data_IF_509418780822
#
_entry.id   IF_509418780822
#
_cell.length_a   1.000
_cell.length_b   1.000
_cell.length_c   1.000
_cell.angle_alpha   90.00
_cell.angle_beta   90.00
_cell.angle_gamma   90.00
#
_symmetry.space_group_name_H-M   'P 1'
#
loop_
_entity.id
_entity.type
_entity.pdbx_description
1 polymer ?
#
# COMPACT_ATOMS: atom_id res chain seq x y z
N UNK A 1 -6.92 70.84 -32.67
CA UNK A 1 -8.10 70.21 -32.47
C UNK A 1 -7.84 68.62 -32.60
N UNK A 2 -7.79 67.79 -31.54
CA UNK A 2 -8.41 66.65 -31.61
C UNK A 2 -7.99 65.78 -30.26
N UNK A 3 -9.11 65.91 -29.44
CA UNK A 3 -9.00 65.22 -28.12
C UNK A 3 -8.87 63.72 -28.12
N UNK A 4 -7.81 63.26 -27.49
CA UNK A 4 -7.86 61.72 -27.30
C UNK A 4 -8.35 61.02 -26.19
N UNK A 5 -9.74 60.31 -27.36
CA UNK A 5 -10.64 59.62 -25.95
C UNK A 5 -9.79 58.75 -25.63
N UNK A 6 -9.53 58.54 -24.09
CA UNK A 6 -9.00 56.66 -23.55
C UNK A 6 -10.39 56.21 -23.38
N UNK A 7 -9.68 55.17 -23.88
CA UNK A 7 -10.82 54.00 -23.84
C UNK A 7 -11.53 53.41 -22.78
N UNK A 8 -11.78 53.56 -21.70
CA UNK A 8 -12.28 52.01 -20.63
C UNK A 8 -12.29 50.86 -21.18
N UNK A 9 -10.74 50.61 -20.32
CA UNK A 9 -11.39 48.82 -20.27
C UNK A 9 -12.30 48.50 -19.43
N UNK A 10 -13.62 47.97 -19.84
CA UNK A 10 -14.53 47.35 -18.98
C UNK A 10 -14.20 46.02 -18.03
N UNK A 11 -14.16 46.90 -16.58
CA UNK A 11 -14.39 45.24 -16.08
C UNK A 11 -15.27 44.48 -16.34
N UNK A 12 -14.50 43.09 -16.11
CA UNK A 12 -15.54 41.63 -16.26
C UNK A 12 -16.49 41.75 -15.04
N UNK A 13 -18.05 41.92 -15.22
CA UNK A 13 -18.28 41.85 -14.24
C UNK A 13 -18.78 40.09 -13.83
N UNK A 14 -17.77 40.16 -12.92
CA UNK A 14 -18.30 38.55 -12.22
C UNK A 14 -19.34 38.01 -11.70
N UNK A 15 -20.19 37.15 -12.59
CA UNK A 15 -21.62 36.88 -12.25
C UNK A 15 -21.49 35.89 -10.81
N UNK A 16 -22.33 35.75 -9.90
CA UNK A 16 -22.40 34.79 -9.02
C UNK A 16 -22.50 33.62 -9.86
N UNK A 17 -23.00 33.39 -10.89
CA UNK A 17 -22.86 32.11 -11.27
C UNK A 17 -21.03 31.91 -11.24
N UNK A 18 -20.12 32.20 -11.60
CA UNK A 18 -18.87 32.46 -11.98
C UNK A 18 -18.32 31.86 -9.66
N UNK A 19 -19.09 32.20 -9.45
CA UNK A 19 -18.43 31.89 -7.67
C UNK A 19 -19.18 30.79 -7.37
N UNK A 20 -20.05 30.38 -7.80
CA UNK A 20 -20.97 28.94 -7.94
C UNK A 20 -20.15 27.88 -8.41
N UNK A 21 -19.65 27.95 -9.65
CA UNK A 21 -18.53 26.95 -10.25
C UNK A 21 -17.62 26.96 -9.51
N UNK A 22 -16.54 28.34 -9.28
CA UNK A 22 -15.74 28.27 -7.91
C UNK A 22 -15.68 27.62 -7.09
N UNK A 23 -17.18 27.73 -5.92
CA UNK A 23 -17.74 27.10 -4.73
C UNK A 23 -17.55 25.53 -4.91
N UNK A 24 -18.29 24.98 -6.16
CA UNK A 24 -18.20 23.85 -6.62
C UNK A 24 -17.18 23.07 -6.94
N UNK A 25 -16.18 24.03 -7.89
CA UNK A 25 -14.67 23.01 -7.76
C UNK A 25 -13.60 22.86 -6.68
N UNK A 26 -14.08 24.15 -5.76
CA UNK A 26 -13.39 24.31 -4.03
C UNK A 26 -13.96 22.94 -3.38
N UNK A 27 -15.46 22.77 -3.48
CA UNK A 27 -15.56 21.56 -2.83
C UNK A 27 -15.62 20.38 -3.29
N UNK A 28 -14.77 20.36 -4.68
CA UNK A 28 -14.71 18.75 -5.17
C UNK A 28 -13.39 18.40 -4.66
N UNK A 29 -12.57 19.41 -4.59
CA UNK A 29 -10.93 19.61 -4.20
C UNK A 29 -10.78 19.33 -2.68
N UNK A 30 -11.66 19.84 -1.92
CA UNK A 30 -11.91 19.37 -0.23
C UNK A 30 -12.16 18.18 0.14
N UNK A 31 -12.77 17.29 -0.71
CA UNK A 31 -13.35 15.85 -0.85
C UNK A 31 -11.94 15.29 -1.00
N UNK A 32 -11.04 15.29 -1.63
CA UNK A 32 -9.60 14.53 -1.59
C UNK A 32 -8.84 14.62 -0.56
N UNK A 33 -9.44 14.58 0.95
CA UNK A 33 -8.84 13.89 2.11
C UNK A 33 -7.86 12.94 1.44
N UNK A 34 -6.62 13.56 2.15
CA UNK A 34 -5.47 12.43 1.96
C UNK A 34 -5.25 11.68 3.18
N UNK A 35 -5.82 10.11 3.02
CA UNK A 35 -5.57 9.56 4.09
C UNK A 35 -4.20 9.07 4.65
N UNK A 36 -3.50 9.99 5.13
CA UNK A 36 -2.09 9.82 5.82
C UNK A 36 -2.35 8.40 6.45
N UNK A 37 -1.45 7.43 6.30
CA UNK A 37 -1.25 6.09 6.79
C UNK A 37 -1.02 6.38 8.29
N UNK A 38 -1.83 5.36 9.28
CA UNK A 38 -1.17 5.49 10.57
C UNK A 38 -0.06 5.37 10.38
N UNK A 39 0.76 6.27 11.47
CA UNK A 39 2.29 5.34 11.72
C UNK A 39 2.14 4.35 12.14
N UNK A 40 3.12 2.87 12.27
CA UNK A 40 2.87 1.93 12.99
C UNK A 40 4.04 1.18 12.86
N UNK A 41 4.69 0.61 14.14
CA UNK A 41 5.47 -0.36 14.10
C UNK A 41 5.38 -1.82 13.70
N UNK A 42 6.56 -2.65 13.10
CA UNK A 42 6.02 -3.51 12.61
C UNK A 42 6.51 -5.35 13.67
N UNK A 43 7.33 -4.43 14.50
CA UNK A 43 8.13 -5.51 15.78
C UNK A 43 6.84 -6.38 16.41
N UNK A 44 5.47 -6.46 16.33
CA UNK A 44 4.86 -6.94 17.73
C UNK A 44 3.62 -7.34 16.05
N UNK A 45 4.26 -7.34 14.77
CA UNK A 45 3.47 -8.00 13.56
C UNK A 45 3.42 -9.28 13.58
N UNK A 46 2.20 -10.44 13.03
CA UNK A 46 2.59 -11.30 13.00
C UNK A 46 1.94 -12.04 11.69
N UNK A 47 3.50 -12.84 10.55
CA UNK A 47 2.88 -13.44 9.58
C UNK A 47 2.30 -14.90 10.20
N UNK A 48 1.42 -15.18 9.95
CA UNK A 48 0.57 -16.78 10.04
C UNK A 48 0.29 -17.88 9.16
N UNK A 49 0.75 -18.78 8.59
CA UNK A 49 0.61 -19.26 7.59
C UNK A 49 -0.69 -20.06 7.71
N UNK A 50 -1.35 -20.18 6.46
CA UNK A 50 -2.51 -20.99 6.53
C UNK A 50 -1.85 -22.14 5.67
N UNK A 51 -1.84 -23.14 6.06
CA UNK A 51 -1.04 -24.66 6.17
C UNK A 51 -1.87 -25.44 4.79
N UNK A 52 -3.03 -24.58 3.76
CA UNK A 52 -3.23 -25.34 2.93
C UNK A 52 -4.61 -24.60 2.01
N UNK A 53 -4.56 -23.21 2.21
CA UNK A 53 -5.13 -21.97 1.57
C UNK A 53 -4.60 -21.49 0.50
N UNK A 54 -3.32 -21.77 0.53
CA UNK A 54 -2.21 -21.01 0.16
C UNK A 54 -2.22 -19.43 0.13
N UNK A 55 -2.12 -19.21 1.37
CA UNK A 55 -2.34 -17.43 1.77
C UNK A 55 -1.67 -17.69 3.76
N UNK A 56 -1.56 -16.53 4.06
CA UNK A 56 -0.58 -16.11 5.02
C UNK A 56 -1.72 -14.87 6.29
N UNK A 57 -1.93 -15.09 7.24
CA UNK A 57 -2.83 -13.95 8.01
C UNK A 57 -1.65 -12.39 8.58
N UNK A 58 -2.34 -11.35 8.94
CA UNK A 58 -0.84 -10.45 9.50
C UNK A 58 -1.95 -10.37 10.51
N UNK A 59 -1.52 -10.18 11.78
CA UNK A 59 -1.74 -9.99 12.89
C UNK A 59 -1.06 -9.16 13.75
N UNK A 60 -1.73 -8.36 14.57
CA UNK A 60 -0.97 -7.59 15.61
C UNK A 60 -0.91 -8.36 16.71
N UNK A 61 -0.04 -8.31 17.45
CA UNK A 61 -0.26 -9.46 18.74
C UNK A 61 -0.30 -9.09 19.86
N UNK A 62 0.02 -7.37 20.24
CA UNK A 62 0.02 -6.59 21.03
C UNK A 62 -1.39 -6.20 21.31
N UNK A 63 -2.08 -5.95 20.55
CA UNK A 63 -3.52 -6.14 20.34
C UNK A 63 -4.71 -6.84 19.76
N UNK A 64 -3.52 -8.47 20.28
CA UNK A 64 -4.68 -9.35 19.53
C UNK A 64 -5.66 -9.08 18.84
N UNK A 65 -5.30 -8.66 17.30
CA UNK A 65 -6.34 -8.31 16.30
C UNK A 65 -5.42 -8.90 14.86
N UNK A 66 -6.73 -9.32 14.11
CA UNK A 66 -6.76 -9.45 12.75
C UNK A 66 -6.55 -8.18 11.83
N UNK A 67 -5.17 -8.17 10.94
CA UNK A 67 -5.40 -7.34 10.30
C UNK A 67 -5.64 -7.57 9.13
N UNK A 68 -5.07 -8.72 8.38
CA UNK A 68 -5.71 -8.90 7.05
C UNK A 68 -5.08 -10.06 6.56
N UNK A 69 -5.61 -10.67 5.30
CA UNK A 69 -5.02 -12.03 4.98
C UNK A 69 -4.34 -11.45 3.45
N UNK A 70 -3.17 -12.58 3.17
CA UNK A 70 -2.57 -12.46 1.77
C UNK A 70 -2.61 -13.61 1.00
N UNK A 71 -3.11 -13.71 0.23
CA UNK A 71 -2.98 -14.85 -0.90
C UNK A 71 -2.48 -14.84 -2.07
N UNK A 72 -2.43 -16.22 -2.81
CA UNK A 72 -2.12 -15.88 -4.10
C UNK A 72 -0.43 -16.70 -4.06
N UNK A 73 -0.31 -17.55 -2.72
CA UNK A 73 1.35 -18.09 -2.16
C UNK A 73 1.17 -19.21 -2.88
N UNK A 74 0.34 -19.88 -3.68
CA UNK A 74 1.13 -21.33 -3.60
C UNK A 74 0.71 -22.59 -2.93
N UNK A 75 1.54 -23.08 -2.85
CA UNK A 75 1.12 -24.82 -1.96
C UNK A 75 2.26 -24.15 -0.91
N UNK A 76 1.35 -23.67 0.30
CA UNK A 76 1.63 -23.86 1.48
C UNK A 76 2.11 -24.56 2.83
N UNK A 77 1.65 -25.96 2.14
CA UNK A 77 1.54 -27.19 3.14
C UNK A 77 2.82 -27.39 3.72
N UNK A 78 3.55 -27.07 3.47
CA UNK A 78 4.77 -26.85 4.33
C UNK A 78 5.40 -25.10 4.16
N UNK A 79 5.95 -24.41 5.18
CA UNK A 79 6.34 -23.19 4.72
C UNK A 79 7.45 -22.83 5.47
N UNK A 80 8.39 -21.73 5.51
CA UNK A 80 9.36 -20.95 6.06
C UNK A 80 9.10 -19.79 5.91
N UNK A 81 9.38 -18.72 7.06
CA UNK A 81 9.37 -17.03 6.51
C UNK A 81 10.66 -16.62 7.44
N UNK A 82 11.28 -15.68 6.30
CA UNK A 82 12.41 -14.70 6.88
C UNK A 82 11.67 -13.33 6.48
N UNK A 83 12.34 -12.44 7.69
CA UNK A 83 12.54 -11.36 7.62
C UNK A 83 13.24 -10.52 6.48
N UNK A 84 12.84 -8.99 5.90
CA UNK A 84 13.49 -8.11 5.93
C UNK A 84 14.29 -7.59 7.29
N UNK A 85 15.54 -6.57 7.44
CA UNK A 85 16.35 -6.23 8.59
C UNK A 85 15.46 -4.94 8.68
N UNK A 86 14.41 -4.31 8.25
CA UNK A 86 13.61 -3.37 8.34
C UNK A 86 12.26 -3.96 8.99
N UNK A 87 12.15 -5.47 9.19
CA UNK A 87 10.51 -5.98 9.28
C UNK A 87 9.46 -5.79 8.62
N UNK A 88 10.04 -4.75 7.30
CA UNK A 88 8.58 -4.59 6.77
C UNK A 88 8.22 -5.35 5.40
N UNK A 89 8.68 -6.07 5.27
CA UNK A 89 8.47 -7.37 4.24
C UNK A 89 8.89 -8.76 5.07
N UNK A 90 8.06 -9.72 4.62
CA UNK A 90 8.00 -10.93 4.65
C UNK A 90 8.21 -11.55 3.64
N UNK A 91 9.32 -12.73 3.18
CA UNK A 91 9.79 -13.56 2.87
C UNK A 91 9.50 -14.90 3.24
N UNK A 92 8.16 -15.96 2.46
CA UNK A 92 7.68 -16.52 2.61
C UNK A 92 8.26 -18.07 1.23
N UNK A 93 8.56 -18.92 1.50
CA UNK A 93 9.57 -20.35 1.05
C UNK A 93 8.21 -21.22 0.99
N UNK A 94 7.61 -21.59 0.21
CA UNK A 94 6.34 -22.57 -0.07
C UNK A 94 6.92 -24.12 -0.48
N UNK A 95 5.80 -25.15 -0.32
CA UNK A 95 6.87 -25.88 -0.67
C UNK A 95 6.90 -26.83 -1.77
N UNK A 96 5.81 -25.73 -3.01
CA UNK A 96 6.40 -25.19 -4.21
C UNK A 96 7.22 -25.03 -5.00
N UNK A 97 8.37 -24.66 -3.88
CA UNK A 97 9.33 -23.98 -4.53
C UNK A 97 9.35 -22.40 -4.28
N UNK A 98 7.84 -21.60 -4.33
CA UNK A 98 7.69 -20.36 -4.48
C UNK A 98 8.34 -19.23 -3.42
N UNK A 99 9.09 -18.34 -3.67
CA UNK A 99 9.38 -17.29 -3.30
C UNK A 99 8.74 -16.45 -3.24
N UNK A 100 8.43 -15.50 -2.14
CA UNK A 100 6.96 -14.67 -1.83
C UNK A 100 7.37 -13.65 -1.21
N UNK A 101 7.41 -12.38 -1.79
CA UNK A 101 7.75 -11.36 -0.55
C UNK A 101 6.52 -10.51 -0.62
N UNK A 102 6.35 -10.23 0.13
CA UNK A 102 4.77 -9.70 1.14
C UNK A 102 5.20 -8.42 2.11
N UNK A 103 4.66 -7.38 2.05
CA UNK A 103 4.63 -5.83 2.54
C UNK A 103 3.23 -6.47 3.73
N UNK A 104 3.77 -6.20 4.74
CA UNK A 104 3.21 -6.40 6.06
C UNK A 104 2.21 -4.90 6.19
N UNK A 105 2.36 -3.99 6.28
CA UNK A 105 1.54 -3.14 6.17
C UNK A 105 0.96 -2.93 5.56
N UNK A 106 1.15 -2.61 3.64
CA UNK A 106 0.12 -2.84 3.11
C UNK A 106 -0.48 -4.07 3.01
N UNK A 107 -0.37 -5.33 3.67
CA UNK A 107 -0.97 -6.47 3.54
C UNK A 107 -0.99 -6.79 2.23
N UNK A 108 -0.02 -7.11 0.99
CA UNK A 108 -0.36 -7.45 -0.22
C UNK A 108 1.32 -8.35 -0.62
N UNK A 109 1.00 -8.49 -1.76
CA UNK A 109 1.74 -9.81 -2.22
C UNK A 109 2.67 -8.82 -3.07
N UNK A 110 3.78 -8.83 -2.96
CA UNK A 110 4.38 -7.73 -3.97
C UNK A 110 5.51 -8.23 -5.08
N UNK A 111 5.90 -9.67 -4.60
CA UNK A 111 6.39 -10.33 -6.01
C UNK A 111 6.45 -11.99 -5.16
N UNK A 112 6.34 -12.67 -6.23
CA UNK A 112 7.01 -14.23 -6.25
C UNK A 112 6.83 -14.46 -7.50
N UNK A 113 7.57 -15.90 -7.54
CA UNK A 113 9.36 -16.23 -8.30
C UNK A 113 8.85 -17.89 -7.79
N UNK A 114 8.83 -18.83 -8.67
CA UNK A 114 9.29 -20.17 -8.25
C UNK A 114 10.80 -20.52 -8.68
N UNK A 115 11.58 -20.68 -7.18
CA UNK A 115 13.14 -20.59 -7.77
C UNK A 115 13.53 -22.40 -8.08
N UNK A 116 12.63 -23.29 -7.60
CA UNK A 116 12.38 -24.59 -7.67
C UNK A 116 11.61 -25.18 -7.82
N UNK A 117 11.43 -27.08 -8.16
CA UNK A 117 10.00 -27.76 -8.18
C UNK A 117 10.38 -27.93 -7.04
N UNK A 118 10.66 -27.82 -5.30
CA UNK A 118 10.22 -28.40 -4.35
C UNK A 118 11.44 -27.92 -2.90
N UNK A 119 11.21 -26.50 -2.56
CA UNK A 119 12.00 -26.05 -1.23
C UNK A 119 11.08 -25.35 -0.50
N UNK A 120 11.45 -25.21 1.09
CA UNK A 120 11.39 -24.39 2.13
C UNK A 120 12.56 -23.86 2.75
N UNK A 121 13.51 -24.23 2.59
CA UNK A 121 14.79 -23.78 2.98
C UNK A 121 15.32 -22.58 2.39
N UNK A 122 15.13 -21.43 3.60
CA UNK A 122 15.22 -20.05 3.05
C UNK A 122 16.38 -18.91 4.30
N UNK A 123 16.70 -18.10 3.63
CA UNK A 123 17.59 -17.40 4.60
C UNK A 123 17.60 -16.04 3.58
N UNK A 124 17.98 -14.89 4.82
CA UNK A 124 17.90 -13.49 4.19
C UNK A 124 19.83 -13.27 4.57
N UNK A 125 20.19 -12.73 3.79
CA UNK A 125 21.77 -12.53 3.87
C UNK A 125 21.94 -11.26 4.69
N UNK A 126 23.08 -11.04 5.80
CA UNK A 126 23.21 -9.90 6.82
C UNK A 126 22.68 -8.85 6.73
N UNK A 127 23.17 -8.24 5.54
CA UNK A 127 23.04 -6.71 5.04
C UNK A 127 21.24 -6.72 4.63
N UNK A 128 20.74 -7.74 4.51
CA UNK A 128 19.40 -7.30 4.11
C UNK A 128 19.09 -7.34 2.16
N UNK A 129 20.09 -7.86 1.62
CA UNK A 129 20.02 -7.69 0.08
C UNK A 129 20.19 -8.68 -0.69
#
# INVERSE_FOLDING_TARGET
MSRLRRRAIGRPDAGVSDYCWCCLLFLLVATFGVQAAELRGTGDLAVVVERASGSVQILDTTQQVWLGRVEGLGDLSHASIVYSRDERYAYVFGRDGGLSKIDVLERRLVNRIVQSGNSIGGAISQDGR
#
